data_IF_106095534400
#
_entry.id   IF_106095534400
#
_cell.length_a   1.000
_cell.length_b   1.000
_cell.length_c   1.000
_cell.angle_alpha   90.00
_cell.angle_beta   90.00
_cell.angle_gamma   90.00
#
_symmetry.space_group_name_H-M   'P 1'
#
loop_
_entity.id
_entity.type
_entity.pdbx_description
1 polymer ?
#
# COMPACT_ATOMS: atom_id res chain seq x y z
N UNK A 1 -11.95 -18.56 9.50
CA UNK A 1 -10.79 -18.81 9.32
C UNK A 1 -9.80 -17.65 9.21
N UNK A 2 -8.78 -17.60 9.98
CA UNK A 2 -8.09 -16.60 10.17
C UNK A 2 -7.48 -15.93 8.95
N UNK A 3 -7.89 -14.86 8.46
CA UNK A 3 -6.80 -14.05 7.83
C UNK A 3 -5.53 -14.19 8.04
N UNK A 4 -4.88 -14.41 7.12
CA UNK A 4 -3.09 -14.49 6.93
C UNK A 4 -3.14 -12.93 7.20
N UNK A 5 -2.53 -12.49 8.13
CA UNK A 5 -1.84 -10.79 8.12
C UNK A 5 -1.03 -10.42 6.52
N UNK A 6 -0.50 -11.26 5.81
CA UNK A 6 -0.28 -10.79 4.81
C UNK A 6 -1.13 -11.30 3.32
N UNK A 7 -2.04 -11.82 3.84
CA UNK A 7 -3.48 -11.63 2.72
C UNK A 7 -3.97 -10.09 2.62
N UNK A 8 -4.19 -9.92 3.86
CA UNK A 8 -4.28 -8.31 4.33
C UNK A 8 -3.62 -7.34 3.87
N UNK A 9 -2.00 -7.83 3.92
CA UNK A 9 -1.24 -7.03 3.86
C UNK A 9 -0.56 -6.73 2.26
N UNK A 10 -0.91 -7.61 1.38
CA UNK A 10 -1.16 -7.82 -0.09
C UNK A 10 -2.32 -7.34 -0.88
N UNK A 11 -3.53 -7.23 0.02
CA UNK A 11 -4.75 -6.73 -0.45
C UNK A 11 -4.76 -5.32 -0.26
N UNK A 12 -4.30 -4.84 0.52
CA UNK A 12 -3.71 -3.28 0.75
C UNK A 12 -2.95 -2.80 -0.28
N UNK A 13 -1.74 -3.33 -0.82
CA UNK A 13 -0.45 -3.12 -1.40
C UNK A 13 -1.76 -3.04 -3.00
N UNK A 14 -2.28 -4.19 -3.14
CA UNK A 14 -2.74 -4.09 -4.47
C UNK A 14 -4.05 -2.82 -4.81
N UNK A 15 -4.67 -2.61 -3.82
CA UNK A 15 -5.74 -1.65 -3.75
C UNK A 15 -5.06 -0.15 -4.07
N UNK A 16 -4.07 0.21 -3.20
CA UNK A 16 -3.66 1.41 -3.16
C UNK A 16 -2.57 1.86 -4.61
N UNK A 17 -2.07 0.05 -4.93
CA UNK A 17 -1.57 0.37 -6.51
C UNK A 17 -2.04 0.29 -7.42
N UNK A 18 -3.46 -0.44 -7.54
CA UNK A 18 -4.60 0.28 -8.55
C UNK A 18 -4.56 1.21 -8.61
N UNK A 19 -5.26 1.70 -7.24
CA UNK A 19 -5.87 3.35 -7.56
C UNK A 19 -4.44 4.64 -7.74
N UNK A 20 -3.68 4.20 -7.54
CA UNK A 20 -2.30 5.20 -8.14
C UNK A 20 -2.98 5.91 -9.91
N UNK A 21 -3.51 4.77 -10.55
CA UNK A 21 -3.43 4.63 -11.89
C UNK A 21 -4.62 6.37 -11.86
N UNK A 22 -5.49 6.23 -11.05
CA UNK A 22 -6.74 7.08 -10.95
C UNK A 22 -6.32 8.59 -10.05
N UNK A 23 -5.15 8.59 -9.60
CA UNK A 23 -4.73 9.54 -8.43
C UNK A 23 -4.90 9.72 -6.81
N UNK A 24 -4.81 8.40 -6.56
CA UNK A 24 -5.06 7.93 -5.46
C UNK A 24 -6.08 7.04 -5.00
N UNK A 25 -6.16 6.44 -3.87
CA UNK A 25 -7.51 6.29 -2.79
C UNK A 25 -7.63 6.61 -1.06
N UNK A 26 -8.74 7.03 -1.11
CA UNK A 26 -9.68 7.71 -0.27
C UNK A 26 -8.97 6.47 1.36
N UNK A 27 -9.12 6.81 2.60
CA UNK A 27 -9.37 5.59 3.38
C UNK A 27 -11.17 5.42 3.35
N UNK A 28 -12.04 6.42 3.04
CA UNK A 28 -13.35 5.81 3.09
C UNK A 28 -13.80 4.94 1.97
N UNK A 29 -12.73 4.87 0.64
CA UNK A 29 -12.57 4.21 -0.59
C UNK A 29 -12.35 2.66 -0.31
N UNK A 30 -11.29 2.64 0.71
CA UNK A 30 -10.52 1.42 1.15
C UNK A 30 -11.05 0.48 1.99
N UNK A 31 -11.97 1.72 2.72
CA UNK A 31 -12.99 0.80 4.16
C UNK A 31 -14.06 0.19 3.28
N UNK A 32 -14.69 1.06 2.30
CA UNK A 32 -15.52 0.65 1.79
C UNK A 32 -15.47 -0.97 0.92
N UNK A 33 -14.47 -0.89 0.16
CA UNK A 33 -14.04 -2.13 -0.91
C UNK A 33 -13.07 -3.34 0.05
N UNK A 34 -12.84 -3.12 1.61
CA UNK A 34 -12.61 -3.67 2.45
C UNK A 34 -13.23 -4.64 2.94
N UNK A 35 -15.08 -3.75 3.21
CA UNK A 35 -16.37 -4.76 3.76
C UNK A 35 -16.95 -5.31 2.76
N UNK A 36 -16.97 -4.58 1.44
CA UNK A 36 -17.21 -5.43 0.18
C UNK A 36 -16.36 -7.20 0.29
N UNK A 37 -15.11 -6.73 0.46
CA UNK A 37 -14.23 -8.21 0.63
C UNK A 37 -14.72 -9.26 1.72
N UNK A 38 -14.54 -10.42 1.21
CA UNK A 38 -14.55 -11.66 1.57
C UNK A 38 -13.14 -11.32 2.89
N UNK A 39 -12.29 -10.96 2.67
CA UNK A 39 -10.97 -10.85 3.87
C UNK A 39 -11.28 -10.26 4.57
N UNK A 40 -12.60 -9.19 5.08
CA UNK A 40 -13.35 -8.29 6.11
C UNK A 40 -13.42 -9.24 7.39
N UNK A 41 -13.90 -10.55 6.98
CA UNK A 41 -14.97 -10.87 7.88
C UNK A 41 -15.84 -10.37 9.04
N UNK A 42 -16.47 -9.21 8.07
CA UNK A 42 -17.37 -8.25 8.64
C UNK A 42 -16.54 -7.27 9.88
N UNK A 43 -14.93 -7.20 9.92
CA UNK A 43 -14.32 -5.90 10.84
C UNK A 43 -14.07 -5.25 9.97
N UNK A 44 -14.70 -3.83 10.72
CA UNK A 44 -13.66 -2.92 10.17
C UNK A 44 -12.25 -2.67 10.39
N UNK A 45 -11.75 -2.06 9.52
CA UNK A 45 -10.33 -1.30 9.99
C UNK A 45 -10.67 -0.12 10.54
N UNK A 46 -10.25 -0.08 11.98
CA UNK A 46 -10.09 1.80 12.54
C UNK A 46 -8.59 2.19 11.88
N UNK A 47 -8.90 3.58 11.59
CA UNK A 47 -7.73 4.44 11.75
C UNK A 47 -6.49 3.78 11.72
N UNK A 48 -6.34 3.74 13.20
CA UNK A 48 -4.96 3.16 13.54
C UNK A 48 -4.69 1.91 13.40
N UNK A 49 -5.60 1.19 12.99
CA UNK A 49 -5.33 -0.51 12.62
C UNK A 49 -4.43 -0.22 11.06
N UNK A 50 -5.57 0.66 10.35
CA UNK A 50 -4.88 0.57 8.85
C UNK A 50 -3.41 1.45 8.80
N UNK A 51 -3.12 2.54 9.55
CA UNK A 51 -1.64 3.46 9.73
C UNK A 51 -0.58 2.16 10.08
N UNK A 52 -0.76 1.67 11.44
CA UNK A 52 -0.22 0.48 11.52
C UNK A 52 0.42 -0.58 10.65
N UNK A 53 -0.74 -1.37 9.84
CA UNK A 53 -0.41 -2.35 8.53
C UNK A 53 0.18 -1.59 8.10
N UNK A 54 -0.04 -0.36 7.46
CA UNK A 54 0.36 0.40 6.72
C UNK A 54 2.51 0.74 6.76
N UNK A 55 2.37 1.21 8.36
CA UNK A 55 3.97 1.18 8.42
C UNK A 55 4.50 -0.04 8.58
N UNK A 56 3.99 -1.56 8.72
CA UNK A 56 4.33 -2.48 8.68
C UNK A 56 4.74 -2.98 7.41
N UNK A 57 3.98 -2.49 6.47
CA UNK A 57 3.40 -3.15 4.85
C UNK A 57 5.15 -2.10 4.61
N UNK A 58 5.23 -0.68 5.05
CA UNK A 58 6.65 -0.19 4.54
C UNK A 58 8.00 -0.96 4.48
N UNK A 59 7.67 -1.79 5.73
CA UNK A 59 8.61 -2.16 6.71
C UNK A 59 9.64 -3.83 5.84
N UNK A 60 7.64 -4.43 5.77
CA UNK A 60 8.03 -5.93 4.64
C UNK A 60 8.21 -5.90 3.38
N UNK A 61 7.90 -4.73 2.89
CA UNK A 61 7.95 -4.59 1.20
C UNK A 61 8.91 -3.55 0.66
N UNK A 62 9.49 -2.79 1.92
CA UNK A 62 10.87 -1.70 1.19
C UNK A 62 9.94 -0.53 0.47
N UNK A 63 8.72 -0.27 0.29
CA UNK A 63 8.13 0.37 -0.41
C UNK A 63 7.46 2.10 0.84
N UNK A 64 6.84 2.69 0.18
CA UNK A 64 6.93 3.81 0.58
C UNK A 64 5.38 4.44 0.47
N UNK A 65 4.69 4.73 1.30
CA UNK A 65 2.79 5.13 1.03
C UNK A 65 2.73 6.45 1.67
N UNK A 66 2.89 7.34 0.91
CA UNK A 66 2.45 9.00 1.22
C UNK A 66 1.26 8.85 1.14
N UNK A 67 0.48 9.74 1.84
CA UNK A 67 -0.51 10.30 1.99
C UNK A 67 -0.70 11.60 1.42
N UNK A 68 -0.65 12.25 0.36
CA UNK A 68 -0.90 13.21 -0.46
C UNK A 68 -1.90 14.27 0.06
N UNK A 69 -2.20 15.17 -0.50
CA UNK A 69 -3.37 16.37 -0.31
C UNK A 69 -4.75 15.22 -0.70
N UNK A 70 -5.88 15.73 0.20
CA UNK A 70 -7.11 15.18 0.18
C UNK A 70 -7.35 13.74 1.05
N UNK A 71 -6.18 13.24 1.53
CA UNK A 71 -6.51 11.98 2.36
C UNK A 71 -6.34 10.83 1.26
N UNK A 72 -5.83 10.86 0.56
CA UNK A 72 -5.33 10.05 -0.69
C UNK A 72 -3.79 9.43 -0.44
N UNK A 73 -3.84 8.38 -0.17
CA UNK A 73 -2.94 6.92 -0.44
C UNK A 73 -2.27 6.91 -1.67
N UNK A 74 -0.59 6.74 -1.62
CA UNK A 74 -0.55 6.65 -2.81
C UNK A 74 0.65 5.99 -2.97
N UNK A 75 1.08 4.65 -3.38
CA UNK A 75 2.68 3.87 -3.18
C UNK A 75 3.64 5.25 -4.22
N UNK A 76 4.21 5.14 -3.75
CA UNK A 76 5.87 5.88 -4.27
C UNK A 76 6.53 4.78 -4.39
N UNK A 77 7.22 4.58 -5.25
CA UNK A 77 8.52 3.89 -5.79
C UNK A 77 9.35 5.17 -5.82
N UNK A 78 10.36 4.63 -4.91
CA UNK A 78 11.77 5.52 -4.87
C UNK A 78 12.15 5.11 -6.10
N UNK A 79 12.90 5.99 -6.80
CA UNK A 79 13.73 5.78 -8.20
C UNK A 79 14.42 4.58 -8.52
N UNK A 80 14.12 3.25 -7.42
CA UNK A 80 15.79 2.29 -7.32
C UNK A 80 14.76 1.01 -8.35
N UNK A 81 13.84 1.24 -9.25
CA UNK A 81 13.71 0.24 -10.07
C UNK A 81 13.37 0.95 -11.85
N UNK A 82 14.52 1.89 -11.96
CA UNK A 82 15.18 1.62 -13.51
C UNK A 82 15.85 0.63 -13.03
N UNK A 83 15.54 -0.46 -13.29
CA UNK A 83 16.78 -1.62 -13.82
C UNK A 83 16.62 -1.33 -15.53
N UNK A 84 17.54 -0.73 -15.98
CA UNK A 84 17.59 -0.26 -17.58
C UNK A 84 18.39 0.97 -17.42
N UNK A 85 19.32 1.71 -16.41
CA UNK A 85 20.45 2.23 -16.52
C UNK A 85 21.38 1.67 -15.67
N UNK A 86 22.61 0.83 -16.90
CA UNK A 86 23.67 0.49 -17.15
C UNK A 86 25.07 0.98 -15.75
N UNK A 87 24.64 -0.47 -14.64
CA UNK A 87 25.74 -0.14 -14.03
C UNK A 87 27.08 0.92 -14.42
N UNK A 88 27.55 1.96 -13.86
CA UNK A 88 28.40 2.53 -13.82
C UNK A 88 28.93 3.19 -12.83
N UNK A 89 29.14 1.98 -11.48
CA UNK A 89 29.92 2.56 -11.03
C UNK A 89 31.84 1.51 -11.12
N UNK A 90 32.34 2.56 -11.34
CA UNK A 90 33.29 2.30 -11.70
C UNK A 90 34.65 3.56 -11.85
N UNK A 91 35.16 3.61 -10.86
CA UNK A 91 36.40 4.62 -10.67
C UNK A 91 36.40 6.41 -10.44
N UNK A 92 36.97 6.71 -9.53
CA UNK A 92 37.79 7.40 -9.30
C UNK A 92 38.53 7.28 -8.14
#
# INVERSE_FOLDING_TARGET
MAINQLNKYVWLVETIHRAKKRGGITLKEIQSRWLDSDLSEGTELSRRTFINNIHSIEELFEINIECGSGYRYNIEYGDCFEEGSTRSWCSR
#
